data_IF_234897667757
#
_entry.id   IF_234897667757
#
_cell.length_a   1.000
_cell.length_b   1.000
_cell.length_c   1.000
_cell.angle_alpha   90.00
_cell.angle_beta   90.00
_cell.angle_gamma   90.00
#
_symmetry.space_group_name_H-M   'P 1'
#
loop_
_entity.id
_entity.type
_entity.pdbx_description
1 polymer ?
#
# COMPACT_ATOMS: atom_id res chain seq x y z
N UNK A 1 -2.88 8.02 18.42
CA UNK A 1 -3.47 8.73 17.43
C UNK A 1 -3.81 7.77 16.60
N UNK A 2 -4.27 7.72 15.45
CA UNK A 2 -4.50 7.03 14.69
C UNK A 2 -4.46 7.34 13.16
N UNK A 3 -3.62 6.80 12.18
CA UNK A 3 -2.64 6.80 11.25
C UNK A 3 -3.85 5.98 10.32
N UNK A 4 -4.82 6.99 9.54
CA UNK A 4 -5.46 6.20 7.77
C UNK A 4 -4.55 6.38 7.19
N UNK A 5 -3.83 4.90 6.74
CA UNK A 5 -2.88 4.98 5.54
C UNK A 5 -3.57 4.34 4.25
N UNK A 6 -3.73 5.57 3.49
CA UNK A 6 -4.92 5.35 1.85
C UNK A 6 -3.89 4.99 1.07
N UNK A 7 -3.98 3.43 0.38
CA UNK A 7 -2.79 3.25 -0.30
C UNK A 7 -3.21 2.09 -1.16
N UNK A 8 -2.02 1.51 -2.07
CA UNK A 8 -2.77 0.77 -3.25
C UNK A 8 -1.12 -0.01 -3.45
N UNK A 9 -1.71 -1.38 -3.28
CA UNK A 9 -0.42 -2.21 -3.83
C UNK A 9 0.18 -1.90 -5.09
N UNK A 10 -0.79 -1.36 -6.04
CA UNK A 10 -0.02 -1.54 -7.39
C UNK A 10 0.83 -0.01 -7.54
N UNK A 11 0.50 1.15 -6.31
CA UNK A 11 1.61 2.30 -6.06
C UNK A 11 3.26 2.10 -5.71
N UNK A 12 3.74 2.18 -6.27
CA UNK A 12 5.27 2.00 -5.75
C UNK A 12 5.47 3.32 -4.67
N UNK A 13 5.56 4.26 -4.86
CA UNK A 13 5.23 5.60 -3.38
C UNK A 13 4.75 4.85 -2.20
N UNK A 14 3.72 3.92 -2.31
CA UNK A 14 3.05 3.43 -1.19
C UNK A 14 3.95 2.47 -0.43
N UNK A 15 4.69 1.85 -1.25
CA UNK A 15 6.06 1.04 -0.39
C UNK A 15 7.11 1.92 0.51
N UNK A 16 7.67 3.33 -0.78
CA UNK A 16 8.32 4.24 -0.21
C UNK A 16 7.66 4.82 0.83
N UNK A 17 6.91 5.41 1.11
CA UNK A 17 5.93 6.03 2.03
C UNK A 17 5.55 5.36 3.44
N UNK A 18 5.44 3.86 3.64
CA UNK A 18 4.76 3.12 4.40
C UNK A 18 6.60 2.58 5.32
N UNK A 19 7.25 2.59 4.39
CA UNK A 19 8.91 2.55 5.09
C UNK A 19 9.01 3.73 5.38
N UNK A 20 9.20 5.27 4.99
CA UNK A 20 9.51 6.04 5.48
C UNK A 20 8.48 6.24 7.04
N UNK A 21 7.27 6.55 7.03
CA UNK A 21 6.30 6.54 8.09
C UNK A 21 6.22 5.63 9.47
N UNK A 22 7.06 4.48 9.11
CA UNK A 22 7.84 3.52 10.04
C UNK A 22 9.06 3.67 10.73
N UNK A 23 9.75 4.55 10.19
CA UNK A 23 10.95 4.62 10.11
C UNK A 23 10.71 5.96 11.01
N UNK A 24 10.34 6.88 10.66
CA UNK A 24 9.26 8.22 11.66
C UNK A 24 8.86 7.83 12.87
N UNK A 25 7.87 7.02 12.82
CA UNK A 25 7.44 5.88 13.68
C UNK A 25 8.23 5.77 15.23
N UNK A 26 9.25 5.10 14.38
CA UNK A 26 10.40 4.41 15.12
C UNK A 26 11.55 5.50 16.24
N UNK A 27 11.68 6.86 15.18
CA UNK A 27 11.92 7.52 15.87
C UNK A 27 11.57 8.54 16.53
N UNK A 28 9.80 8.74 16.55
CA UNK A 28 9.50 9.06 17.92
C UNK A 28 9.12 8.51 19.14
N UNK A 29 9.02 7.30 18.99
CA UNK A 29 9.59 6.69 20.34
C UNK A 29 8.40 5.70 20.36
N UNK A 30 8.51 5.27 21.99
CA UNK A 30 7.26 4.09 22.90
C UNK A 30 6.21 5.43 23.34
N UNK A 31 6.46 6.55 23.26
CA UNK A 31 5.91 8.04 23.86
C UNK A 31 5.09 8.19 23.20
N UNK A 32 4.22 7.69 21.81
CA UNK A 32 3.30 8.41 21.30
C UNK A 32 2.91 6.78 20.97
N UNK A 33 1.53 6.78 21.44
CA UNK A 33 0.31 5.63 21.04
C UNK A 33 -0.13 6.17 19.71
N UNK A 34 0.33 5.18 18.95
CA UNK A 34 0.32 5.35 17.26
C UNK A 34 -0.59 3.95 16.89
N UNK A 35 -1.83 3.89 16.54
CA UNK A 35 -2.68 3.35 15.77
C UNK A 35 -2.66 3.25 14.10
N UNK A 36 -1.96 2.41 13.35
CA UNK A 36 -1.61 2.76 12.16
C UNK A 36 -3.00 1.63 11.24
N UNK A 37 -3.65 1.99 10.81
CA UNK A 37 -4.52 1.07 9.44
C UNK A 37 -4.48 1.19 7.97
N UNK A 38 -4.70 0.43 7.26
CA UNK A 38 -4.54 0.47 5.87
C UNK A 38 -5.67 0.66 5.66
N UNK A 39 -5.67 1.38 4.30
CA UNK A 39 -7.18 2.02 3.88
C UNK A 39 -7.05 1.70 2.61
N UNK A 40 -7.75 0.88 1.95
CA UNK A 40 -8.38 0.32 0.55
C UNK A 40 -8.17 1.78 -0.89
N UNK A 41 -7.00 1.69 -1.72
CA UNK A 41 -7.27 2.04 -2.59
C UNK A 41 -7.19 1.34 -3.92
N UNK A 42 -7.69 1.83 -4.85
CA UNK A 42 -6.73 1.32 -6.50
C UNK A 42 -7.01 1.98 -7.28
N UNK A 43 -6.08 2.43 -7.85
CA UNK A 43 -4.87 2.89 -8.99
C UNK A 43 -5.81 2.78 -10.03
N UNK A 44 -6.30 1.20 -10.60
CA UNK A 44 -6.34 0.94 -11.56
C UNK A 44 -7.56 -0.28 -11.22
N UNK A 45 -9.01 0.19 -10.51
CA UNK A 45 -10.03 -0.69 -10.35
C UNK A 45 -10.33 -1.63 -11.11
N UNK A 46 -10.58 -1.29 -12.71
CA UNK A 46 -10.85 -1.90 -13.47
C UNK A 46 -9.50 -2.53 -14.53
N UNK A 47 -8.66 -2.66 -13.94
CA UNK A 47 -7.32 -3.59 -14.23
C UNK A 47 -7.91 -5.26 -14.32
N UNK A 48 -7.96 -5.60 -16.23
CA UNK A 48 -7.84 -6.77 -16.16
C UNK A 48 -7.08 -7.71 -15.40
N UNK A 49 -7.60 -9.16 -15.13
CA UNK A 49 -6.82 -10.19 -15.02
C UNK A 49 -5.32 -10.31 -15.59
N UNK A 50 -5.26 -10.27 -16.73
CA UNK A 50 -3.89 -10.67 -17.23
C UNK A 50 -3.16 -9.30 -17.52
N UNK A 51 -3.71 -8.19 -16.41
CA UNK A 51 -3.07 -6.73 -16.11
C UNK A 51 -2.37 -6.00 -17.60
N UNK A 52 -1.85 -4.95 -17.63
CA UNK A 52 -1.00 -4.55 -18.62
C UNK A 52 0.21 -4.12 -18.64
N UNK A 53 1.17 -4.21 -20.25
CA UNK A 53 2.24 -3.93 -20.06
C UNK A 53 3.00 -2.61 -19.51
N UNK A 54 3.94 -2.71 -18.48
CA UNK A 54 4.39 -1.14 -17.71
C UNK A 54 4.61 -0.44 -18.61
N UNK A 55 4.81 -0.46 -19.60
CA UNK A 55 5.38 0.71 -20.07
C UNK A 55 4.49 1.13 -21.18
N UNK A 56 3.58 0.44 -21.63
CA UNK A 56 1.90 0.73 -22.71
C UNK A 56 1.59 1.57 -21.49
N UNK A 57 0.97 0.67 -20.38
CA UNK A 57 -0.11 1.64 -19.13
C UNK A 57 0.96 3.33 -18.53
N UNK A 58 2.16 3.52 -18.78
CA UNK A 58 2.30 4.27 -18.42
C UNK A 58 2.77 5.44 -19.23
N UNK A 59 2.69 4.84 -20.77
CA UNK A 59 2.84 5.71 -21.76
C UNK A 59 1.41 6.58 -22.14
N UNK A 60 0.24 5.14 -21.74
CA UNK A 60 -0.73 5.78 -22.08
C UNK A 60 -1.73 6.14 -20.90
N UNK A 61 -1.36 6.21 -19.59
CA UNK A 61 -1.89 6.85 -18.38
C UNK A 61 -1.37 7.99 -18.06
N UNK A 62 0.34 8.51 -18.32
CA UNK A 62 0.96 9.74 -18.10
C UNK A 62 1.27 10.87 -19.43
N UNK A 63 1.62 9.76 -20.29
CA UNK A 63 1.93 10.35 -22.12
C UNK A 63 3.73 9.80 -21.62
N UNK A 64 3.91 9.42 -20.80
CA UNK A 64 5.78 9.19 -20.29
C UNK A 64 6.43 8.46 -21.72
N UNK A 65 7.42 9.04 -22.27
CA UNK A 65 8.28 8.43 -23.08
C UNK A 65 9.21 7.50 -22.14
N UNK A 66 9.76 6.34 -23.01
CA UNK A 66 10.59 5.31 -22.16
C UNK A 66 11.78 5.99 -21.54
N UNK A 67 12.33 7.12 -22.05
CA UNK A 67 13.41 7.61 -21.13
C UNK A 67 13.17 8.32 -19.44
N UNK A 68 12.12 8.63 -19.42
CA UNK A 68 11.19 9.44 -18.54
C UNK A 68 10.55 8.55 -17.71
N UNK A 69 10.35 6.91 -17.94
CA UNK A 69 10.07 5.75 -17.53
C UNK A 69 11.24 5.89 -16.73
N UNK A 70 12.34 5.53 -17.45
CA UNK A 70 13.65 4.62 -16.41
C UNK A 70 14.11 5.84 -16.02
N UNK A 71 13.89 7.31 -15.90
CA UNK A 71 14.52 8.48 -14.92
C UNK A 71 13.43 8.32 -13.79
N UNK A 72 12.60 8.13 -13.78
CA UNK A 72 11.36 8.06 -12.74
C UNK A 72 11.91 6.55 -11.80
N UNK A 73 12.16 5.75 -12.40
CA UNK A 73 12.11 4.11 -11.87
C UNK A 73 13.74 4.64 -11.15
N UNK A 74 14.68 5.17 -11.51
CA UNK A 74 15.39 5.45 -11.19
C UNK A 74 15.71 6.11 -9.63
N UNK A 75 15.17 7.50 -9.85
CA UNK A 75 14.26 7.92 -8.57
C UNK A 75 13.64 7.75 -7.51
N UNK A 76 12.96 6.39 -7.96
CA UNK A 76 12.12 5.17 -7.09
C UNK A 76 13.09 4.29 -6.58
N UNK A 77 14.01 3.96 -6.83
CA UNK A 77 14.83 2.81 -6.16
C UNK A 77 16.17 3.54 -5.28
N UNK A 78 16.20 4.99 -5.71
CA UNK A 78 17.33 5.82 -4.97
C UNK A 78 16.02 5.88 -3.56
N UNK A 79 15.19 6.65 -3.44
CA UNK A 79 14.47 6.74 -2.54
C UNK A 79 13.65 5.41 -2.09
N UNK A 80 13.59 4.71 -2.56
CA UNK A 80 13.39 3.44 -1.85
C UNK A 80 14.38 2.64 -1.19
N UNK A 81 15.82 2.71 -1.48
CA UNK A 81 17.14 2.11 -1.12
C UNK A 81 17.10 3.27 0.30
N UNK A 82 16.74 4.37 0.29
CA UNK A 82 16.71 5.21 1.40
C UNK A 82 15.98 4.84 2.45
N UNK A 83 15.20 4.64 2.03
CA UNK A 83 13.99 3.88 3.08
C UNK A 83 14.25 2.49 3.64
N UNK A 84 14.98 1.76 3.18
CA UNK A 84 15.00 0.30 3.25
C UNK A 84 14.23 -0.64 2.52
N UNK A 85 13.62 -0.02 1.20
CA UNK A 85 13.21 -0.35 0.33
C UNK A 85 13.60 -0.96 -0.90
N UNK A 86 14.02 -2.36 -0.98
CA UNK A 86 14.56 -2.72 -2.82
C UNK A 86 13.48 -3.05 -3.81
N UNK A 87 13.52 -2.02 -4.77
CA UNK A 87 12.81 -2.05 -5.89
C UNK A 87 13.58 -3.08 -6.63
N UNK A 88 12.97 -4.02 -7.74
CA UNK A 88 12.96 -4.39 -8.75
C UNK A 88 12.30 -4.73 -9.47
N UNK A 89 12.83 -5.25 -10.80
CA UNK A 89 12.08 -5.49 -12.15
C UNK A 89 10.34 -5.95 -12.22
N UNK A 90 10.02 -4.89 -12.86
CA UNK A 90 8.88 -5.30 -13.00
C UNK A 90 8.15 -4.92 -14.35
N UNK A 91 7.73 -6.25 -14.97
CA UNK A 91 7.25 -5.95 -16.60
C UNK A 91 5.32 -5.25 -16.73
N UNK A 92 4.95 -5.33 -15.79
CA UNK A 92 3.29 -5.41 -15.74
C UNK A 92 3.01 -4.41 -14.49
N UNK A 93 1.42 -4.03 -14.79
CA UNK A 93 0.61 -3.78 -13.66
C UNK A 93 -0.37 -4.70 -13.39
N UNK A 94 -0.79 -4.96 -12.39
CA UNK A 94 -2.19 -5.58 -12.50
C UNK A 94 -3.28 -5.29 -11.48
N UNK A 95 -4.46 -6.46 -11.58
CA UNK A 95 -5.56 -5.98 -10.70
C UNK A 95 -4.78 -5.94 -9.06
N UNK A 96 -5.35 -5.19 -7.95
CA UNK A 96 -4.78 -5.25 -6.32
C UNK A 96 -6.34 -5.87 -5.64
N UNK A 97 -7.39 -5.83 -6.28
CA UNK A 97 -8.51 -5.75 -5.25
C UNK A 97 -8.01 -6.88 -4.18
N UNK A 98 -8.06 -8.18 -4.57
CA UNK A 98 -7.70 -9.39 -4.08
C UNK A 98 -7.37 -9.63 -2.54
N UNK A 99 -5.74 -8.66 -3.83
CA UNK A 99 -4.65 -7.88 -2.28
C UNK A 99 -5.14 -6.92 -0.96
N UNK A 100 -6.20 -6.01 -1.38
CA UNK A 100 -6.84 -5.13 -0.43
C UNK A 100 -8.20 -6.29 0.54
N UNK A 101 -8.69 -6.91 0.16
CA UNK A 101 -9.75 -8.24 0.15
C UNK A 101 -8.46 -8.64 1.79
N UNK A 102 -7.72 -9.10 1.07
CA UNK A 102 -6.91 -10.01 2.18
C UNK A 102 -5.91 -9.46 3.51
N UNK A 103 -5.87 -7.66 2.89
CA UNK A 103 -5.78 -6.85 4.02
C UNK A 103 -6.38 -6.41 4.95
N UNK A 104 -7.84 -6.27 4.27
CA UNK A 104 -8.58 -5.93 5.16
C UNK A 104 -9.31 -7.56 6.37
N UNK A 105 -9.00 -8.34 5.29
CA UNK A 105 -9.74 -9.91 6.32
C UNK A 105 -8.76 -10.09 7.37
N UNK A 106 -7.45 -9.85 6.88
CA UNK A 106 -6.31 -9.92 8.18
C UNK A 106 -6.08 -8.70 9.10
N UNK A 107 -6.72 -7.01 9.36
CA UNK A 107 -6.76 -6.54 9.96
C UNK A 107 -8.30 -6.56 11.09
N UNK A 108 -9.48 -7.52 10.18
CA UNK A 108 -10.53 -8.12 11.18
C UNK A 108 -10.37 -9.48 11.90
N UNK A 109 -9.78 -9.87 11.07
CA UNK A 109 -9.67 -11.22 11.68
C UNK A 109 -8.60 -11.78 12.40
N UNK A 110 -7.46 -11.52 12.28
CA UNK A 110 -5.98 -11.44 12.47
C UNK A 110 -5.13 -10.22 13.26
N UNK A 111 -5.81 -8.71 13.47
CA UNK A 111 -5.48 -7.81 13.56
C UNK A 111 -4.52 -6.96 13.30
N UNK A 112 -4.12 -5.95 13.61
CA UNK A 112 -3.43 -4.90 12.94
C UNK A 112 -1.34 -5.53 12.43
N UNK A 113 -0.95 -6.25 13.69
CA UNK A 113 0.33 -6.77 12.90
C UNK A 113 0.10 -7.97 12.01
N UNK A 114 -1.27 -8.17 11.87
CA UNK A 114 -1.18 -9.37 10.31
C UNK A 114 -1.80 -8.74 9.13
N UNK A 115 -2.21 -7.37 9.23
CA UNK A 115 -2.31 -6.60 8.18
C UNK A 115 -0.62 -6.24 7.85
N UNK A 116 -0.29 -5.46 8.56
CA UNK A 116 0.88 -4.68 8.25
C UNK A 116 2.14 -5.76 7.80
N UNK A 117 2.10 -6.88 8.39
CA UNK A 117 3.17 -7.65 7.86
C UNK A 117 2.88 -8.29 6.28
N UNK A 118 1.48 -8.65 5.77
CA UNK A 118 0.94 -8.84 4.81
C UNK A 118 1.24 -7.96 3.62
N UNK A 119 0.59 -6.42 4.30
CA UNK A 119 1.46 -5.12 3.25
C UNK A 119 2.49 -5.02 3.00
N UNK A 120 3.34 -5.82 3.45
CA UNK A 120 4.86 -5.30 3.56
C UNK A 120 5.22 -6.51 2.53
N UNK A 121 4.64 -7.84 2.28
CA UNK A 121 5.21 -8.91 1.59
C UNK A 121 4.36 -8.78 0.24
N UNK A 122 3.52 -8.01 0.93
CA UNK A 122 2.87 -7.98 -0.76
C UNK A 122 3.28 -6.42 -1.67
N UNK A 123 4.18 -5.52 -0.85
CA UNK A 123 4.82 -4.49 -1.92
C UNK A 123 6.13 -5.26 -1.55
N UNK A 124 6.52 -6.34 -1.37
CA UNK A 124 8.24 -6.81 -1.35
C UNK A 124 7.59 -7.74 -2.70
N UNK A 125 6.43 -8.60 -3.01
CA UNK A 125 6.61 -9.67 -3.84
C UNK A 125 6.09 -8.57 -5.18
N UNK A 126 5.30 -7.84 -5.29
CA UNK A 126 4.90 -7.23 -6.42
C UNK A 126 5.59 -6.09 -7.06
N UNK A 127 6.60 -5.21 -6.10
CA UNK A 127 7.75 -3.91 -6.19
C UNK A 127 9.03 -4.70 -5.95
N UNK A 128 9.56 -5.62 -5.16
CA UNK A 128 10.37 -5.98 -5.11
C UNK A 128 11.03 -7.35 -6.19
N UNK A 129 9.81 -8.33 -6.40
CA UNK A 129 10.02 -9.29 -7.10
C UNK A 129 9.10 -9.17 -8.44
N UNK A 130 8.23 -8.54 -8.40
CA UNK A 130 7.72 -8.61 -10.46
C UNK A 130 6.70 -9.34 -9.87
N UNK A 131 6.21 -10.14 -9.11
CA UNK A 131 4.76 -10.81 -8.78
C UNK A 131 3.29 -10.38 -9.15
N UNK A 132 2.67 -11.18 -9.41
CA UNK A 132 1.18 -10.37 -9.92
C UNK A 132 0.79 -10.66 -8.15
N UNK A 133 0.57 -9.38 -7.56
CA UNK A 133 -0.23 -9.15 -6.80
C UNK A 133 -1.92 -9.71 -6.42
N UNK A 134 -2.61 -9.77 -7.51
CA UNK A 134 -3.78 -10.36 -7.62
C UNK A 134 -3.77 -12.23 -7.76
N UNK A 135 -2.86 -12.63 -7.91
CA UNK A 135 -2.35 -13.98 -8.29
C UNK A 135 -2.92 -14.79 -6.55
N UNK A 136 -3.83 -15.39 -7.08
CA UNK A 136 -4.47 -16.60 -5.80
C UNK A 136 -3.01 -17.37 -5.51
N UNK A 137 -2.49 -18.30 -5.92
CA UNK A 137 -1.53 -19.17 -5.52
C UNK A 137 -0.22 -17.76 -4.84
N UNK A 138 0.09 -16.68 -5.07
CA UNK A 138 0.79 -15.65 -4.54
C UNK A 138 0.50 -15.46 -3.12
N UNK A 139 -1.15 -14.91 -3.11
CA UNK A 139 -1.58 -14.47 -2.02
C UNK A 139 -1.68 -15.68 -0.99
N UNK A 140 -1.72 -16.48 -1.22
CA UNK A 140 -1.94 -17.77 -0.49
C UNK A 140 -0.57 -18.15 0.36
N UNK A 141 0.45 -18.02 -0.99
CA UNK A 141 1.97 -18.66 -0.56
C UNK A 141 2.38 -17.30 0.42
N UNK A 142 1.68 -16.18 0.94
CA UNK A 142 2.25 -15.37 1.28
C UNK A 142 1.51 -15.31 2.88
N UNK A 143 0.29 -15.86 2.66
CA UNK A 143 -0.39 -15.63 3.93
C UNK A 143 0.32 -17.00 4.37
N UNK A 144 0.46 -17.98 3.72
CA UNK A 144 1.15 -19.78 4.60
C UNK A 144 2.67 -18.78 5.09
N UNK A 145 3.38 -18.63 4.48
CA UNK A 145 4.49 -17.48 5.06
C UNK A 145 4.03 -16.80 6.40
N UNK A 146 3.36 -15.63 6.31
CA UNK A 146 3.19 -15.44 7.80
C UNK A 146 2.60 -15.93 8.81
N UNK A 147 2.07 -17.30 8.76
CA UNK A 147 1.32 -17.92 9.46
C UNK A 147 0.04 -17.52 9.69
N UNK A 148 -0.76 -17.11 9.03
CA UNK A 148 -2.34 -16.54 8.92
C UNK A 148 -2.88 -17.85 8.34
N UNK A 149 -4.17 -17.80 8.72
CA UNK A 149 -4.97 -18.55 8.07
C UNK A 149 -5.15 -19.22 6.76
N UNK A 150 -4.98 -19.85 6.14
CA UNK A 150 -4.84 -20.51 4.53
C UNK A 150 -6.34 -21.16 4.10
N UNK A 151 -6.64 -21.23 4.83
CA UNK A 151 -8.14 -22.12 4.65
C UNK A 151 -8.92 -21.01 4.71
N UNK A 152 -8.89 -20.04 5.91
CA UNK A 152 -9.71 -18.77 5.64
C UNK A 152 -9.40 -18.01 5.02
N UNK A 153 -8.40 -17.47 4.54
CA UNK A 153 -7.81 -16.74 2.81
C UNK A 153 -8.44 -17.57 1.96
N UNK A 154 -8.06 -18.72 1.97
CA UNK A 154 -8.64 -19.17 0.38
C UNK A 154 -10.73 -19.63 0.40
N UNK A 155 -11.29 -19.23 1.44
CA UNK A 155 -12.56 -18.97 1.48
C UNK A 155 -12.53 -17.57 0.97
N UNK A 156 -11.76 -16.52 1.63
CA UNK A 156 -12.02 -15.24 1.20
C UNK A 156 -11.63 -15.15 -0.58
N UNK A 157 -10.73 -15.82 -1.42
CA UNK A 157 -10.20 -15.53 -2.08
C UNK A 157 -11.16 -16.36 -3.10
N UNK A 158 -12.19 -17.45 -2.87
CA UNK A 158 -13.16 -18.19 -3.61
C UNK A 158 -14.86 -17.42 -3.90
N UNK A 159 -14.41 -16.84 -2.73
CA UNK A 159 -16.01 -16.01 -2.61
C UNK A 159 -15.57 -14.32 -2.52
N UNK A 160 -17.28 -13.69 -1.85
CA UNK A 160 -17.39 -12.25 -2.22
C UNK A 160 -17.21 -11.52 -0.36
N UNK A 161 -16.20 -12.24 0.77
CA UNK A 161 -16.08 -11.93 1.62
C UNK A 161 -15.02 -10.48 1.78
N UNK A 162 -15.53 -9.73 2.62
CA UNK A 162 -14.96 -8.63 2.29
C UNK A 162 -14.83 -7.27 1.35
N UNK A 163 -15.23 -7.70 0.20
CA UNK A 163 -15.92 -7.28 -1.43
C UNK A 163 -16.45 -5.97 -1.22
N UNK A 164 -17.55 -6.15 -0.56
CA UNK A 164 -18.50 -5.14 -0.12
C UNK A 164 -18.44 -3.56 0.80
N UNK A 165 -17.20 -4.35 1.72
CA UNK A 165 -16.54 -3.21 2.65
C UNK A 165 -15.08 -3.01 1.88
N UNK A 166 -14.38 -3.44 1.31
CA UNK A 166 -13.28 -3.11 0.29
C UNK A 166 -13.92 -1.91 0.28
N UNK A 167 -14.85 -1.93 -1.15
CA UNK A 167 -15.28 -1.08 -2.39
C UNK A 167 -16.02 0.19 -1.46
N UNK A 168 -16.94 -0.11 -0.19
CA UNK A 168 -17.02 1.10 0.58
C UNK A 168 -16.22 1.76 1.03
N UNK A 169 -15.37 1.17 1.88
CA UNK A 169 -14.05 1.84 1.68
C UNK A 169 -13.41 2.85 1.06
N UNK A 170 -12.87 2.43 -0.35
CA UNK A 170 -12.48 2.87 -1.51
C UNK A 170 -13.40 4.25 -1.83
N UNK A 171 -14.71 4.12 -2.33
CA UNK A 171 -15.61 4.89 -2.44
C UNK A 171 -15.38 6.08 -1.04
N UNK A 172 -15.27 5.65 0.37
CA UNK A 172 -15.19 6.90 1.24
C UNK A 172 -14.46 7.48 1.01
N UNK A 173 -13.12 7.01 0.76
CA UNK A 173 -12.02 7.78 0.11
C UNK A 173 -11.94 8.91 -0.70
N UNK A 174 -12.62 8.35 -1.80
CA UNK A 174 -12.81 8.71 -3.28
C UNK A 174 -13.74 10.00 -2.73
N UNK A 175 -14.62 9.96 -1.99
CA UNK A 175 -15.65 11.16 -1.40
C UNK A 175 -14.93 12.47 -0.40
N UNK A 176 -14.62 11.90 0.15
CA UNK A 176 -13.32 12.34 0.83
C UNK A 176 -12.10 13.53 -0.09
N UNK A 177 -12.45 13.26 -0.98
CA UNK A 177 -11.56 14.23 -1.97
C UNK A 177 -9.74 13.24 -2.07
N UNK A 178 -9.63 12.14 -1.64
CA UNK A 178 -8.59 11.12 -2.38
C UNK A 178 -8.40 10.52 -3.44
N UNK A 179 -7.43 11.17 -4.33
CA UNK A 179 -7.54 11.06 -5.49
C UNK A 179 -6.00 10.53 -6.13
N UNK A 180 -4.97 11.03 -5.27
CA UNK A 180 -3.90 10.18 -5.07
C UNK A 180 -3.08 9.53 -3.97
N UNK A 181 -2.41 8.68 -3.99
CA UNK A 181 -1.94 7.37 -2.78
C UNK A 181 0.00 7.67 -2.82
N UNK A 182 0.37 7.17 -1.59
CA UNK A 182 -0.14 7.18 -0.40
C UNK A 182 -0.78 8.93 -0.07
N UNK A 183 -1.89 8.50 0.70
CA UNK A 183 -2.15 9.31 1.53
C UNK A 183 -2.34 9.31 3.33
N UNK A 184 -2.15 9.94 4.22
CA UNK A 184 -2.35 9.95 5.88
C UNK A 184 -2.91 10.67 6.22
N UNK A 185 -4.10 10.08 6.79
CA UNK A 185 -4.83 10.87 7.53
C UNK A 185 -5.05 10.70 8.58
N UNK A 186 -4.40 11.76 9.54
CA UNK A 186 -3.87 11.75 10.95
C UNK A 186 -5.47 12.08 12.01
N UNK A 187 -5.90 11.10 12.42
CA UNK A 187 -7.18 11.31 13.51
C UNK A 187 -8.45 11.93 12.64
N UNK A 188 -8.15 11.99 11.53
CA UNK A 188 -9.18 11.65 10.60
C UNK A 188 -9.07 13.60 10.56
N UNK A 189 -8.13 13.98 10.56
CA UNK A 189 -8.69 15.76 10.12
C UNK A 189 -7.61 16.34 9.82
N UNK A 190 -6.37 15.41 9.70
CA UNK A 190 -5.47 16.09 8.86
C UNK A 190 -4.59 14.96 7.77
N UNK A 191 -4.45 15.61 6.62
CA UNK A 191 -4.13 14.46 5.33
C UNK A 191 -2.85 15.56 5.45
N UNK A 192 -1.96 14.46 4.95
CA UNK A 192 -0.48 14.31 4.63
C UNK A 192 -0.10 13.35 3.12
N UNK A 193 -0.50 14.09 2.31
CA UNK A 193 0.00 13.88 0.36
C UNK A 193 1.25 13.09 0.23
N UNK A 194 0.99 11.97 -0.29
CA UNK A 194 2.45 11.94 -0.78
C UNK A 194 3.39 10.76 0.27
N UNK A 195 4.73 10.30 -0.39
CA UNK A 195 5.41 9.69 0.24
C UNK A 195 6.96 10.75 0.75
N UNK A 196 6.57 11.24 1.93
CA UNK A 196 7.23 11.88 2.38
C UNK A 196 8.28 11.44 3.03
N UNK A 197 9.41 12.64 3.29
CA UNK A 197 10.83 11.74 3.70
C UNK A 197 10.24 11.56 5.57
N UNK A 198 11.30 10.33 6.14
CA UNK A 198 10.74 10.04 7.65
C UNK A 198 11.11 11.56 8.56
N UNK A 199 11.57 12.71 7.89
CA UNK A 199 12.06 13.76 9.02
C UNK A 199 10.66 14.25 8.92
N UNK A 200 10.47 14.91 7.72
CA UNK A 200 8.73 15.27 7.46
C UNK A 200 7.21 14.95 8.08
N UNK A 201 7.63 13.77 8.37
CA UNK A 201 6.23 12.69 8.77
C UNK A 201 6.90 12.73 10.41
N UNK A 202 8.10 12.95 11.02
CA UNK A 202 8.62 12.82 12.55
C UNK A 202 7.87 14.39 12.45
N UNK A 203 8.08 15.32 12.22
CA UNK A 203 8.40 16.92 12.52
C UNK A 203 6.68 16.82 12.48
N UNK A 204 5.52 16.65 11.29
CA UNK A 204 4.26 17.34 11.52
C UNK A 204 3.78 15.71 12.46
N UNK A 205 3.73 14.59 12.84
CA UNK A 205 3.82 13.83 13.73
C UNK A 205 3.54 14.31 15.04
N UNK A 206 4.45 14.71 15.62
CA UNK A 206 5.12 15.47 16.49
C UNK A 206 4.38 16.58 17.06
N UNK A 207 3.93 17.66 16.18
CA UNK A 207 3.03 18.43 15.68
C UNK A 207 2.02 18.37 16.38
N UNK A 208 1.33 17.11 15.65
CA UNK A 208 -0.01 16.95 15.90
C UNK A 208 -0.39 16.23 16.79
N UNK A 209 0.64 15.44 17.75
CA UNK A 209 0.34 15.07 18.57
C UNK A 209 0.60 16.07 20.04
N UNK A 210 1.74 17.66 20.01
CA UNK A 210 1.08 18.16 20.78
C UNK A 210 0.28 19.20 20.49
N UNK A 211 -0.76 19.21 19.80
CA UNK A 211 -2.11 19.66 19.71
C UNK A 211 -3.44 18.80 20.46
N UNK A 212 -3.44 17.68 20.62
CA UNK A 212 -4.64 16.62 20.87
C UNK A 212 -4.24 16.71 22.46
#
# INVERSE_FOLDING_TARGET
>A
MKIDFVSDIACPWCAVGLNALERALTNLGDGFAIELEFQPFELNPDMPAAGADLLQYLAAKYGLGEAQVRANQATLHERGAAVGFAFGARGRVWNTFDAHRLLHWARVEAGAEAERRLAHALFAAYHGQGRNPGARELLLELVDALGLDHARAAQVLEGDAFAAEVRAAERQWQDAGIHSVPALFVDGRHLIQGAQKPEVFEQVLRRLAAQA
#
